data_IF_155621907014
#
_entry.id   IF_155621907014
#
_cell.length_a   1.000
_cell.length_b   1.000
_cell.length_c   1.000
_cell.angle_alpha   90.00
_cell.angle_beta   90.00
_cell.angle_gamma   90.00
#
_symmetry.space_group_name_H-M   'P 1'
#
loop_
_entity.id
_entity.type
_entity.pdbx_description
1 polymer ?
#
# COMPACT_ATOMS: atom_id res chain seq x y z
N UNK A 1 -1.89 -11.04 21.95
CA UNK A 1 -1.14 -11.51 21.04
C UNK A 1 -0.99 -12.60 20.08
N UNK A 2 -1.86 -13.86 21.01
CA UNK A 2 -1.87 -14.37 20.31
C UNK A 2 -2.58 -14.88 18.89
N UNK A 3 -3.81 -14.18 19.03
CA UNK A 3 -4.68 -14.20 18.20
C UNK A 3 -4.46 -13.48 16.68
N UNK A 4 -3.51 -12.62 16.59
CA UNK A 4 -2.88 -11.61 15.89
C UNK A 4 -1.77 -12.80 14.89
N UNK A 5 -0.84 -13.37 16.34
CA UNK A 5 0.12 -13.84 15.26
C UNK A 5 -0.60 -15.46 14.72
N UNK A 6 -1.94 -16.08 15.29
CA UNK A 6 -2.51 -17.29 14.76
C UNK A 6 -3.00 -16.67 13.48
N UNK A 7 -3.96 -15.54 13.26
CA UNK A 7 -4.60 -15.03 11.64
C UNK A 7 -3.12 -14.82 11.27
N UNK A 8 -1.73 -14.38 11.42
CA UNK A 8 -0.63 -14.35 10.81
C UNK A 8 -0.07 -15.41 9.78
N UNK A 9 -0.02 -16.50 10.78
CA UNK A 9 0.17 -17.54 10.55
C UNK A 9 -0.66 -18.29 9.42
N UNK A 10 -1.81 -18.36 9.68
CA UNK A 10 -3.03 -18.95 8.71
C UNK A 10 -3.43 -18.08 7.59
N UNK A 11 -2.45 -17.01 7.73
CA UNK A 11 -3.03 -15.78 5.87
C UNK A 11 -4.28 -15.20 5.84
N UNK A 12 -4.60 -15.05 7.50
CA UNK A 12 -5.73 -14.01 7.49
C UNK A 12 -5.57 -12.73 7.33
N UNK A 13 -4.80 -12.84 7.92
CA UNK A 13 -3.99 -10.91 7.74
C UNK A 13 -3.57 -11.00 6.27
N UNK A 14 -4.55 -10.13 5.48
CA UNK A 14 -4.06 -9.91 4.09
C UNK A 14 -3.36 -8.26 4.11
N UNK A 15 -2.53 -7.58 4.34
CA UNK A 15 -1.95 -6.47 4.74
C UNK A 15 -2.32 -5.43 3.07
N UNK A 16 -2.18 -6.23 1.51
CA UNK A 16 -2.65 -5.50 0.78
C UNK A 16 -4.44 -5.76 0.15
N UNK A 17 -5.35 -6.38 0.84
CA UNK A 17 -6.15 -6.32 0.93
C UNK A 17 -6.90 -5.20 0.85
N UNK A 18 -7.36 -3.95 0.12
CA UNK A 18 -8.05 -2.62 0.37
C UNK A 18 -9.29 -3.10 -0.54
N UNK A 19 -10.38 -2.58 0.45
CA UNK A 19 -11.61 -2.36 -0.15
C UNK A 19 -11.87 -1.09 -0.81
N UNK A 20 -11.58 -0.89 -1.97
CA UNK A 20 -12.03 0.43 -2.80
C UNK A 20 -13.23 0.84 -2.40
N UNK A 21 -13.81 1.69 -1.78
CA UNK A 21 -15.06 2.67 -1.39
C UNK A 21 -15.58 2.86 -2.55
N UNK A 22 -16.85 2.00 -2.93
CA UNK A 22 -17.61 3.25 -3.95
C UNK A 22 -17.83 4.63 -3.75
N UNK A 23 -17.90 5.67 -5.30
CA UNK A 23 -17.72 7.08 -5.00
C UNK A 23 -16.81 7.81 -4.38
N UNK A 24 -15.02 6.97 -3.74
CA UNK A 24 -14.12 7.31 -4.30
C UNK A 24 -13.60 8.02 -5.24
N UNK A 25 -12.29 9.23 -5.39
CA UNK A 25 -12.08 9.45 -6.30
C UNK A 25 -11.07 8.49 -7.31
N UNK A 26 -10.08 7.19 -6.52
CA UNK A 26 -9.85 6.26 -6.92
C UNK A 26 -10.72 5.46 -7.19
N UNK A 27 -12.09 5.02 -7.14
CA UNK A 27 -13.27 4.39 -7.43
C UNK A 27 -13.16 4.58 -9.38
N UNK A 28 -13.71 6.47 -9.07
CA UNK A 28 -13.83 6.87 -10.59
C UNK A 28 -13.06 6.75 -11.41
N UNK A 29 -11.70 7.57 -11.22
CA UNK A 29 -10.20 7.03 -12.16
C UNK A 29 -9.89 5.34 -12.51
N UNK A 30 -10.13 4.23 -11.73
CA UNK A 30 -10.21 3.17 -12.13
C UNK A 30 -11.03 2.85 -13.20
N UNK A 31 -12.34 3.13 -13.13
CA UNK A 31 -13.83 2.95 -13.81
C UNK A 31 -13.17 3.88 -14.80
N UNK A 32 -12.46 5.15 -15.28
CA UNK A 32 -12.58 5.84 -16.25
C UNK A 32 -11.34 5.06 -17.28
N UNK A 33 -10.36 4.99 -16.37
CA UNK A 33 -9.22 3.95 -16.76
C UNK A 33 -9.28 2.87 -17.42
N UNK A 34 -10.94 1.57 -17.19
CA UNK A 34 -11.03 0.81 -17.87
C UNK A 34 -11.99 1.14 -19.43
N UNK A 35 -12.39 2.40 -19.26
CA UNK A 35 -13.64 2.84 -20.17
C UNK A 35 -12.88 3.20 -21.44
N UNK A 36 -11.32 4.04 -21.03
CA UNK A 36 -10.32 4.29 -21.84
C UNK A 36 -9.55 3.15 -22.45
N UNK A 37 -9.30 2.45 -22.01
CA UNK A 37 -8.24 1.01 -22.31
C UNK A 37 -9.63 0.48 -23.45
N UNK A 38 -10.87 0.03 -23.01
CA UNK A 38 -11.91 -0.48 -23.94
C UNK A 38 -11.66 0.25 -25.42
N UNK A 39 -12.66 1.55 -25.19
CA UNK A 39 -12.30 2.34 -26.57
C UNK A 39 -10.82 2.51 -27.28
N UNK A 40 -9.75 2.66 -26.92
CA UNK A 40 -8.66 2.50 -27.07
C UNK A 40 -8.23 1.08 -28.05
N UNK A 41 -8.59 0.05 -27.13
CA UNK A 41 -8.62 -1.02 -27.72
C UNK A 41 -9.28 -1.39 -28.87
N UNK A 42 -10.74 -0.85 -29.21
CA UNK A 42 -11.86 -0.90 -29.99
C UNK A 42 -10.88 -0.28 -31.61
N UNK A 43 -10.43 0.73 -31.09
CA UNK A 43 -9.76 1.91 -32.73
C UNK A 43 -8.39 1.04 -32.53
N UNK A 44 -7.67 0.48 -32.00
CA UNK A 44 -6.32 -0.13 -32.83
C UNK A 44 -6.21 -1.07 -33.04
N UNK A 45 -5.64 -1.49 -34.18
CA UNK A 45 -5.10 -2.86 -35.08
C UNK A 45 -3.96 -3.84 -33.87
N UNK A 46 -3.91 -4.95 -34.24
CA UNK A 46 -3.31 -6.07 -33.64
C UNK A 46 -2.03 -5.83 -33.16
N UNK A 47 -1.22 -4.96 -33.77
CA UNK A 47 0.33 -4.59 -33.23
C UNK A 47 0.46 -3.89 -32.32
N UNK A 48 -0.61 -2.77 -32.70
CA UNK A 48 -0.85 -1.73 -31.74
C UNK A 48 -1.29 -2.74 -30.24
N UNK A 49 -2.07 -3.44 -30.15
CA UNK A 49 -3.30 -3.88 -29.12
C UNK A 49 -2.08 -4.34 -28.27
N UNK A 50 -1.11 -5.05 -28.92
CA UNK A 50 0.44 -5.72 -28.64
C UNK A 50 0.69 -5.03 -27.81
N UNK A 51 1.46 -3.91 -28.01
CA UNK A 51 1.73 -2.99 -27.59
C UNK A 51 1.37 -2.12 -26.79
N UNK A 52 -0.29 -1.95 -26.60
CA UNK A 52 -0.76 -1.25 -25.32
C UNK A 52 -0.86 -2.24 -24.02
N UNK A 53 -1.01 -3.70 -24.55
CA UNK A 53 -0.88 -4.95 -23.46
C UNK A 53 0.51 -4.71 -22.99
N UNK A 54 0.98 -4.53 -23.56
CA UNK A 54 2.32 -4.48 -23.22
C UNK A 54 2.96 -3.77 -21.88
N UNK A 55 2.31 -2.31 -22.37
CA UNK A 55 2.40 -0.93 -21.72
C UNK A 55 1.78 -1.18 -20.39
N UNK A 56 0.71 -1.72 -20.37
CA UNK A 56 -0.35 -1.92 -19.28
C UNK A 56 0.17 -2.87 -17.94
N UNK A 57 0.97 -3.73 -18.67
CA UNK A 57 1.31 -4.71 -18.09
C UNK A 57 3.03 -4.37 -17.73
N UNK A 58 3.22 -3.38 -18.11
CA UNK A 58 4.89 -3.06 -17.32
C UNK A 58 4.02 -1.89 -16.44
N UNK A 59 3.14 -1.22 -16.63
CA UNK A 59 2.75 -0.32 -15.65
C UNK A 59 1.96 -1.28 -14.59
N UNK A 60 1.73 -1.80 -14.53
CA UNK A 60 0.85 -2.50 -13.54
C UNK A 60 1.85 -3.40 -12.81
N UNK A 61 3.14 -3.98 -13.19
CA UNK A 61 4.20 -4.18 -12.42
C UNK A 61 4.79 -3.39 -11.74
N UNK A 62 5.40 -1.84 -12.61
CA UNK A 62 5.84 -1.00 -11.84
C UNK A 62 4.68 -0.31 -10.52
N UNK A 63 3.40 -0.55 -10.87
CA UNK A 63 2.38 -0.01 -9.66
C UNK A 63 2.66 -0.56 -8.46
N UNK A 64 2.50 -2.51 -8.89
CA UNK A 64 2.59 -3.54 -7.50
C UNK A 64 4.34 -3.63 -7.02
N UNK A 65 4.90 -2.81 -7.77
CA UNK A 65 6.33 -3.21 -7.01
C UNK A 65 6.96 -1.77 -6.12
N UNK A 66 6.02 -0.54 -6.86
CA UNK A 66 6.02 0.66 -6.12
C UNK A 66 4.70 0.16 -4.69
N UNK A 67 4.08 -0.38 -4.57
CA UNK A 67 3.07 -0.82 -3.44
C UNK A 67 3.80 -1.44 -2.24
N UNK A 68 4.44 -2.43 -3.18
CA UNK A 68 5.06 -3.57 -1.80
C UNK A 68 6.46 -2.42 -1.27
N UNK A 69 6.84 -1.98 -1.90
CA UNK A 69 8.22 -0.75 -1.32
C UNK A 69 7.74 0.80 -0.47
N UNK A 70 6.89 0.67 -0.94
CA UNK A 70 6.00 1.70 0.05
C UNK A 70 5.31 1.03 1.48
N UNK A 71 5.21 -0.30 1.06
CA UNK A 71 3.89 -1.03 2.37
C UNK A 71 5.47 -1.02 3.51
N UNK A 72 6.85 -1.75 2.34
CA UNK A 72 8.44 -2.20 3.89
C UNK A 72 8.44 -0.71 4.32
N UNK A 73 8.77 0.53 3.76
CA UNK A 73 8.81 1.73 4.32
C UNK A 73 7.70 2.12 5.37
N UNK A 74 6.77 1.64 4.80
CA UNK A 74 5.42 2.51 5.89
C UNK A 74 5.57 1.24 7.31
N UNK A 75 5.87 0.26 7.05
CA UNK A 75 6.04 -0.63 8.36
C UNK A 75 7.26 -0.67 8.93
N UNK A 76 8.56 -0.37 8.37
CA UNK A 76 9.35 0.21 9.38
C UNK A 76 9.77 1.23 10.07
N UNK A 77 8.83 1.92 9.06
CA UNK A 77 8.33 3.36 10.01
C UNK A 77 8.06 3.51 10.88
N UNK A 78 6.63 2.74 10.87
CA UNK A 78 5.60 2.14 12.03
C UNK A 78 6.30 1.66 13.48
N UNK A 79 6.94 0.62 12.88
CA UNK A 79 8.08 0.10 14.00
C UNK A 79 8.70 0.66 14.92
N UNK A 80 9.37 1.61 14.24
CA UNK A 80 10.57 2.32 14.52
C UNK A 80 9.54 3.12 15.49
N UNK A 81 8.81 4.28 15.38
CA UNK A 81 7.84 4.97 16.27
C UNK A 81 7.46 3.88 17.19
N UNK A 82 7.08 2.67 17.07
CA UNK A 82 6.59 2.05 18.22
C UNK A 82 7.75 1.66 19.34
N UNK A 83 9.13 1.32 18.81
CA UNK A 83 10.05 1.20 19.72
C UNK A 83 10.93 1.76 20.26
N UNK A 84 10.57 3.52 19.66
CA UNK A 84 10.76 4.77 20.22
C UNK A 84 9.95 5.38 21.63
N UNK A 85 8.78 5.32 21.54
CA UNK A 85 7.86 5.59 22.37
C UNK A 85 7.66 4.33 23.63
N UNK A 86 8.54 3.04 23.10
CA UNK A 86 8.74 2.46 24.29
C UNK A 86 9.78 2.38 25.16
N UNK A 87 11.07 3.67 24.34
CA UNK A 87 11.72 3.83 25.18
C UNK A 87 11.67 4.45 26.66
N UNK A 88 12.41 4.52 27.31
CA UNK A 88 12.26 4.80 28.83
C UNK A 88 12.84 6.00 29.12
N UNK A 89 14.37 6.13 27.77
CA UNK A 89 14.82 7.24 27.93
C UNK A 89 14.20 8.05 26.75
N UNK A 90 12.61 8.80 27.51
CA UNK A 90 12.31 9.60 26.28
C UNK A 90 12.69 10.55 25.95
N UNK A 91 14.41 11.49 26.54
CA UNK A 91 14.95 12.54 26.49
C UNK A 91 14.48 13.69 27.21
N UNK A 92 13.35 13.55 28.50
CA UNK A 92 13.03 14.40 29.12
C UNK A 92 14.09 15.30 29.73
N UNK A 93 14.09 16.59 29.62
CA UNK A 93 14.55 17.09 30.41
C UNK A 93 14.34 17.44 31.82
N UNK A 94 13.38 17.11 31.95
CA UNK A 94 12.32 17.14 33.46
C UNK A 94 13.17 16.05 34.47
N UNK A 95 13.50 16.00 35.45
CA UNK A 95 13.76 14.94 36.14
C UNK A 95 12.70 14.87 37.25
N UNK A 96 11.98 13.90 37.06
CA UNK A 96 10.69 13.81 37.90
C UNK A 96 11.23 13.68 39.22
N UNK A 97 12.27 13.27 39.47
CA UNK A 97 13.22 12.91 40.96
C UNK A 97 13.41 14.36 41.67
N UNK A 98 13.27 15.76 41.22
CA UNK A 98 13.45 17.04 41.60
C UNK A 98 12.33 17.92 42.62
N UNK A 99 11.68 17.16 43.01
CA UNK A 99 10.48 17.41 44.16
C UNK A 99 11.00 16.36 45.18
N UNK A 100 12.00 17.32 45.93
CA UNK A 100 12.38 16.93 47.81
C UNK A 100 13.62 17.70 47.77
#
# INVERSE_FOLDING_TARGET
>A
MRDTLENLYFGNITPNDQIVKSGTALKKAMEQSAECEEKLTALLEDKEKTLLLRLINAENEIGSTMALENFILGFRLGVRIILEALDEDDGSLLDPNKEE
#
